data_IF_541908097585
#
_entry.id   IF_541908097585
#
_cell.length_a   1.000
_cell.length_b   1.000
_cell.length_c   1.000
_cell.angle_alpha   90.00
_cell.angle_beta   90.00
_cell.angle_gamma   90.00
#
_symmetry.space_group_name_H-M   'P 1'
#
loop_
_entity.id
_entity.type
_entity.pdbx_description
1 polymer ?
#
# COMPACT_ATOMS: atom_id res chain seq x y z
N UNK A 1 -52.85 -26.81 24.30
CA UNK A 1 -53.04 -26.19 22.98
C UNK A 1 -52.22 -25.48 23.29
N UNK A 2 -51.38 -25.12 21.97
CA UNK A 2 -51.09 -24.17 21.39
C UNK A 2 -49.39 -23.97 21.30
N UNK A 3 -48.39 -24.03 21.58
CA UNK A 3 -47.47 -23.76 19.83
C UNK A 3 -46.87 -22.32 19.95
N UNK A 4 -45.67 -22.01 20.07
CA UNK A 4 -44.95 -21.51 19.51
C UNK A 4 -43.11 -21.34 19.77
N UNK A 5 -42.08 -22.28 18.71
CA UNK A 5 -40.91 -22.19 19.07
C UNK A 5 -40.34 -20.98 17.75
N UNK A 6 -40.13 -20.06 17.49
CA UNK A 6 -39.42 -19.10 16.24
C UNK A 6 -38.17 -18.52 17.33
N UNK A 7 -37.12 -18.70 17.91
CA UNK A 7 -36.07 -17.78 17.75
C UNK A 7 -35.32 -18.78 16.82
N UNK A 8 -36.04 -18.76 15.23
CA UNK A 8 -34.30 -18.72 13.82
C UNK A 8 -33.77 -17.65 14.13
N UNK A 9 -32.54 -17.60 15.11
CA UNK A 9 -31.55 -17.01 14.48
C UNK A 9 -31.44 -16.99 13.42
N UNK A 10 -30.97 -15.55 12.55
CA UNK A 10 -30.88 -15.66 10.84
C UNK A 10 -28.90 -16.08 10.88
N UNK A 11 -29.24 -16.80 10.02
CA UNK A 11 -27.74 -17.34 9.63
C UNK A 11 -27.33 -16.08 8.41
N UNK A 12 -26.61 -15.11 9.02
CA UNK A 12 -26.13 -14.05 8.56
C UNK A 12 -24.72 -13.28 8.86
N UNK A 13 -24.41 -13.30 9.87
CA UNK A 13 -23.29 -12.84 10.58
C UNK A 13 -22.07 -13.72 11.22
N UNK A 14 -21.41 -14.23 10.39
CA UNK A 14 -19.98 -14.90 10.36
C UNK A 14 -18.85 -14.13 9.58
N UNK A 15 -19.36 -13.04 8.36
CA UNK A 15 -18.69 -12.51 8.09
C UNK A 15 -17.39 -12.25 9.13
N UNK A 16 -16.82 -12.81 9.46
CA UNK A 16 -15.18 -12.05 10.21
C UNK A 16 -14.97 -12.39 8.71
N UNK A 17 -14.57 -10.97 8.06
CA UNK A 17 -13.82 -10.69 6.93
C UNK A 17 -12.56 -10.50 7.78
N UNK A 18 -11.58 -11.90 7.37
CA UNK A 18 -9.86 -11.84 7.97
C UNK A 18 -10.01 -10.38 7.39
N UNK A 19 -9.34 -9.40 8.12
CA UNK A 19 -8.17 -8.15 7.14
C UNK A 19 -7.08 -8.56 6.39
N UNK A 20 -7.74 -9.21 5.09
CA UNK A 20 -6.63 -9.36 4.25
C UNK A 20 -5.70 -8.39 4.38
N UNK A 21 -4.35 -8.56 5.19
CA UNK A 21 -3.16 -7.88 5.59
C UNK A 21 -3.27 -6.82 4.25
N UNK A 22 -3.50 -5.77 4.07
CA UNK A 22 -3.02 -4.78 2.80
C UNK A 22 -1.80 -5.28 2.64
N UNK A 23 -1.63 -5.41 1.28
CA UNK A 23 -0.24 -5.59 0.57
C UNK A 23 1.32 -4.62 1.19
N UNK A 24 1.82 -5.23 1.93
CA UNK A 24 2.48 -4.45 2.62
C UNK A 24 3.51 -3.34 1.67
N UNK A 25 3.34 -1.95 2.06
CA UNK A 25 3.66 -0.62 0.99
C UNK A 25 5.26 -1.43 0.38
N UNK A 26 5.10 -1.36 -0.85
CA UNK A 26 6.84 -1.78 -1.66
C UNK A 26 7.46 -0.74 -1.70
N UNK A 27 8.91 -1.16 -1.32
CA UNK A 27 9.75 -0.50 -0.64
C UNK A 27 10.87 -0.18 -1.81
N UNK A 28 11.52 0.80 -2.04
CA UNK A 28 12.61 0.98 -2.94
C UNK A 28 13.48 1.69 -2.49
N UNK A 29 14.90 1.60 -2.41
CA UNK A 29 16.24 1.86 -1.70
C UNK A 29 17.00 2.62 -3.65
N UNK A 30 16.98 3.87 -3.21
CA UNK A 30 18.16 4.19 -4.20
C UNK A 30 19.61 4.00 -3.89
N UNK A 31 20.56 4.31 -4.95
CA UNK A 31 21.69 3.90 -4.35
C UNK A 31 22.67 4.81 -3.33
N UNK A 32 21.98 5.81 -3.14
CA UNK A 32 22.36 6.94 -1.82
C UNK A 32 21.67 6.43 -0.71
N UNK A 33 21.18 5.48 -0.49
CA UNK A 33 20.93 4.80 0.85
C UNK A 33 19.09 5.43 1.14
N UNK A 34 18.73 6.24 0.21
CA UNK A 34 17.27 6.88 0.82
C UNK A 34 16.41 5.80 -0.12
N UNK A 35 15.56 5.34 1.08
CA UNK A 35 14.32 4.43 0.85
C UNK A 35 13.36 5.13 0.61
N UNK A 36 12.10 4.66 -0.88
CA UNK A 36 11.07 5.09 -1.16
C UNK A 36 10.04 4.09 -1.20
N UNK A 37 9.00 4.48 -0.91
CA UNK A 37 7.44 4.06 -0.66
C UNK A 37 6.85 4.11 -2.14
N UNK A 38 6.41 2.96 -2.75
CA UNK A 38 5.48 3.02 -4.07
C UNK A 38 3.23 3.34 -3.06
N UNK A 39 2.77 4.12 -3.53
CA UNK A 39 1.81 5.09 -3.21
C UNK A 39 0.73 4.82 -3.97
N UNK A 40 1.42 4.27 -5.57
CA UNK A 40 0.48 4.26 -6.39
C UNK A 40 1.26 4.12 -7.74
N UNK A 41 0.32 4.54 -9.21
CA UNK A 41 0.73 4.46 -10.23
C UNK A 41 0.01 5.94 -10.83
N UNK A 42 0.83 6.34 -12.10
CA UNK A 42 0.23 7.46 -12.78
C UNK A 42 -0.06 7.08 -14.00
N UNK A 43 -1.28 7.66 -14.82
CA UNK A 43 -1.79 7.36 -16.06
C UNK A 43 -0.74 6.92 -17.45
N UNK A 44 0.52 7.00 -17.44
CA UNK A 44 1.17 5.94 -18.20
C UNK A 44 1.98 4.93 -17.37
N UNK A 45 0.99 4.06 -16.34
CA UNK A 45 1.25 2.75 -15.57
C UNK A 45 3.06 3.16 -15.11
N UNK A 46 2.92 4.56 -15.27
CA UNK A 46 4.46 4.22 -13.98
C UNK A 46 4.38 4.45 -12.73
N UNK A 47 4.74 3.67 -11.73
CA UNK A 47 5.41 4.00 -10.53
C UNK A 47 5.01 4.92 -9.68
N UNK A 48 5.10 5.19 -8.84
CA UNK A 48 4.91 6.46 -7.88
C UNK A 48 5.59 6.76 -6.67
N UNK A 49 6.47 7.17 -6.05
CA UNK A 49 7.02 7.06 -4.98
C UNK A 49 6.92 8.56 -4.21
N UNK A 50 7.53 8.20 -2.99
CA UNK A 50 7.36 9.20 -2.12
C UNK A 50 8.45 8.59 -0.95
N UNK A 51 9.19 9.51 -0.19
CA UNK A 51 10.17 9.04 0.91
C UNK A 51 9.49 7.82 1.77
N UNK A 52 9.87 7.33 1.92
CA UNK A 52 9.43 6.40 3.04
C UNK A 52 9.49 6.31 3.94
N UNK A 53 10.22 7.74 4.55
CA UNK A 53 9.90 8.33 5.97
C UNK A 53 8.54 9.24 5.90
N UNK A 54 8.27 9.66 4.92
CA UNK A 54 6.71 10.80 4.74
C UNK A 54 5.50 9.93 4.67
N UNK A 55 4.86 10.23 5.13
CA UNK A 55 3.21 9.61 5.32
C UNK A 55 2.34 9.67 4.14
N UNK A 56 1.94 9.12 3.29
CA UNK A 56 1.16 9.03 2.00
C UNK A 56 0.14 10.03 1.97
N UNK A 57 -0.72 9.67 3.18
CA UNK A 57 -1.87 10.62 3.44
C UNK A 57 -1.96 11.78 3.49
N UNK A 58 -0.86 12.68 3.66
CA UNK A 58 -0.55 14.08 4.38
C UNK A 58 0.55 14.31 2.88
N UNK A 59 1.29 13.54 2.57
CA UNK A 59 2.41 13.99 1.44
C UNK A 59 1.81 14.89 0.49
N UNK A 60 2.10 15.66 -0.13
CA UNK A 60 1.57 16.63 -1.37
C UNK A 60 2.13 16.00 -2.58
N UNK A 61 1.31 16.18 -3.43
CA UNK A 61 1.50 15.41 -4.70
C UNK A 61 2.72 15.68 -5.65
N UNK A 62 3.22 17.17 -5.21
CA UNK A 62 4.50 17.68 -5.81
C UNK A 62 5.62 16.74 -5.14
N UNK A 63 5.86 16.00 -4.32
CA UNK A 63 7.11 15.17 -3.78
C UNK A 63 6.92 13.63 -4.38
N UNK A 64 5.61 13.61 -5.29
CA UNK A 64 5.11 12.24 -5.68
C UNK A 64 6.13 11.81 -6.59
N UNK A 65 7.22 11.20 -7.20
CA UNK A 65 8.02 10.94 -8.28
C UNK A 65 8.06 9.81 -8.86
N UNK A 66 7.96 10.19 -10.11
CA UNK A 66 8.07 8.56 -10.85
C UNK A 66 9.02 7.89 -10.55
N UNK A 67 9.12 6.44 -10.51
CA UNK A 67 10.26 5.31 -10.68
C UNK A 67 11.51 5.95 -11.24
N UNK A 68 11.12 6.23 -12.93
CA UNK A 68 11.69 6.94 -14.11
C UNK A 68 12.85 7.47 -13.19
N UNK A 69 11.67 8.81 -12.74
CA UNK A 69 12.31 10.35 -12.75
C UNK A 69 13.69 9.70 -11.02
N UNK A 70 13.42 9.55 -10.75
CA UNK A 70 14.28 8.88 -9.30
C UNK A 70 15.47 8.46 -9.92
N UNK A 71 15.13 7.49 -11.10
CA UNK A 71 16.39 6.45 -11.74
C UNK A 71 17.80 7.40 -12.45
N UNK A 72 16.59 8.14 -12.95
CA UNK A 72 17.45 9.67 -13.73
C UNK A 72 17.92 10.21 -13.03
N UNK A 73 17.29 10.81 -12.01
CA UNK A 73 18.29 11.58 -10.95
C UNK A 73 19.24 11.39 -9.92
N UNK A 74 19.52 9.69 -9.97
CA UNK A 74 19.77 9.27 -9.34
C UNK A 74 20.91 8.57 -10.02
N UNK A 75 20.62 8.45 -11.06
CA UNK A 75 21.71 8.20 -11.93
C UNK A 75 21.84 6.34 -12.28
N UNK A 76 21.23 5.93 -11.67
CA UNK A 76 20.66 4.27 -11.19
C UNK A 76 19.48 3.91 -10.83
N UNK A 77 19.40 2.10 -10.70
CA UNK A 77 18.07 1.77 -10.34
C UNK A 77 17.82 1.66 -9.31
N UNK A 78 16.69 1.75 -8.87
CA UNK A 78 16.13 1.51 -7.40
C UNK A 78 16.26 -0.07 -7.35
N UNK A 79 16.83 -0.28 -6.22
CA UNK A 79 16.65 -1.45 -5.41
C UNK A 79 15.51 -1.85 -4.88
N UNK A 80 14.76 -2.71 -5.24
CA UNK A 80 13.49 -3.35 -4.02
C UNK A 80 13.86 -3.73 -2.92
N UNK A 81 13.19 -3.76 -1.61
CA UNK A 81 13.72 -3.74 -0.34
C UNK A 81 12.50 -4.00 0.48
N UNK A 82 12.70 -5.40 1.23
CA UNK A 82 11.91 -5.91 1.76
C UNK A 82 12.11 -5.23 2.97
N UNK A 83 10.77 -4.36 3.40
CA UNK A 83 11.09 -4.21 5.15
C UNK A 83 11.20 -5.30 6.19
N UNK A 84 12.30 -5.33 6.59
CA UNK A 84 12.69 -6.45 7.41
C UNK A 84 11.90 -5.86 8.83
N UNK A 85 10.82 -7.10 9.25
CA UNK A 85 9.66 -7.44 10.24
C UNK A 85 10.39 -7.09 11.97
#
# INVERSE_FOLDING_TARGET
MNNNPTANSLPGQSGITNPTPAPAPELYAAPTGRVFQVVGTNDAGGRLLIPAESDPATCPRWVWAAESDLVEAFGAPLTRVERAA
#
